data_IF_078829780727
#
_entry.id   IF_078829780727
#
_cell.length_a   1.000
_cell.length_b   1.000
_cell.length_c   1.000
_cell.angle_alpha   90.00
_cell.angle_beta   90.00
_cell.angle_gamma   90.00
#
_symmetry.space_group_name_H-M   'P 1'
#
loop_
_entity.id
_entity.type
_entity.pdbx_description
1 polymer ?
#
# COMPACT_ATOMS: atom_id res chain seq x y z
N UNK A 1 2.36 0.83 3.99
CA UNK A 1 3.26 0.85 4.93
C UNK A 1 4.68 0.84 3.27
N UNK A 2 5.89 1.38 3.80
CA UNK A 2 7.12 1.41 2.77
C UNK A 2 7.79 0.81 3.53
N UNK A 3 8.66 -0.77 2.49
CA UNK A 3 9.72 -1.25 2.55
C UNK A 3 10.37 -1.33 1.61
N UNK A 4 12.06 -1.17 1.52
CA UNK A 4 13.15 -1.61 0.92
C UNK A 4 13.81 -3.01 1.51
N UNK A 5 14.72 -3.10 0.25
CA UNK A 5 15.37 -4.59 0.12
C UNK A 5 16.92 -3.66 1.03
N UNK A 6 17.32 -5.16 1.81
CA UNK A 6 18.44 -5.09 2.56
C UNK A 6 19.57 -4.61 1.22
N UNK A 7 19.33 -5.10 0.49
CA UNK A 7 20.79 -4.22 -0.66
C UNK A 7 20.26 -3.31 -0.98
N UNK A 8 19.56 -2.97 -1.28
CA UNK A 8 18.87 -1.34 -1.57
C UNK A 8 18.89 -0.33 -0.44
N UNK A 9 18.77 -0.92 0.31
CA UNK A 9 19.32 -0.23 2.22
C UNK A 9 20.95 0.13 1.91
N UNK A 10 22.03 -1.05 1.86
CA UNK A 10 23.16 -1.00 1.94
C UNK A 10 24.08 -0.04 0.83
N UNK A 11 23.04 0.47 -0.39
CA UNK A 11 23.87 1.41 -1.08
C UNK A 11 22.86 3.11 -0.71
N UNK A 12 23.07 3.06 0.40
CA UNK A 12 22.64 4.86 0.91
C UNK A 12 24.11 5.17 1.57
N UNK A 13 24.22 6.22 0.83
CA UNK A 13 25.25 7.21 1.60
C UNK A 13 24.78 8.32 2.01
N UNK A 14 24.60 8.93 3.29
CA UNK A 14 25.56 8.19 4.75
C UNK A 14 23.50 6.83 5.17
N UNK A 15 24.67 6.07 5.36
CA UNK A 15 23.91 4.66 5.72
C UNK A 15 23.31 5.02 7.10
N UNK A 16 22.37 4.98 7.11
CA UNK A 16 20.98 5.49 8.25
C UNK A 16 20.91 3.82 9.20
N UNK A 17 20.71 4.43 10.56
CA UNK A 17 21.03 3.44 11.24
C UNK A 17 19.63 2.68 11.26
N UNK A 18 19.42 1.24 11.60
CA UNK A 18 17.81 0.93 11.74
C UNK A 18 17.96 0.95 13.19
N UNK A 19 17.28 1.14 13.24
CA UNK A 19 15.95 0.81 14.42
C UNK A 19 15.48 -0.13 14.94
N UNK A 20 15.03 -0.68 16.01
CA UNK A 20 13.95 -1.78 15.86
C UNK A 20 12.60 -1.60 16.60
N UNK A 21 11.79 -2.19 15.94
CA UNK A 21 10.52 -2.02 16.64
C UNK A 21 10.01 -3.20 17.37
N UNK A 22 9.74 -3.29 18.65
CA UNK A 22 9.68 -4.72 19.48
C UNK A 22 7.94 -5.07 19.50
N UNK A 23 7.27 -3.55 19.79
CA UNK A 23 6.24 -3.42 19.81
C UNK A 23 5.12 -3.71 18.98
N UNK A 24 5.39 -3.73 17.36
CA UNK A 24 4.75 -3.89 16.27
C UNK A 24 4.82 -5.20 15.68
N UNK A 25 3.77 -5.82 15.41
CA UNK A 25 3.87 -6.71 14.48
C UNK A 25 3.19 -6.77 13.08
N UNK A 26 4.02 -6.52 12.32
CA UNK A 26 3.81 -6.21 11.05
C UNK A 26 3.22 -7.53 10.41
N UNK A 27 2.03 -7.65 9.69
CA UNK A 27 1.49 -8.68 8.80
C UNK A 27 1.50 -8.94 7.39
N UNK A 28 1.24 -9.73 6.69
CA UNK A 28 1.29 -9.69 5.05
C UNK A 28 0.29 -10.08 5.01
N UNK A 29 -0.58 -9.90 3.26
CA UNK A 29 -1.96 -10.08 3.67
C UNK A 29 -2.39 -11.96 3.42
N UNK A 30 -1.59 -12.56 3.72
CA UNK A 30 -2.12 -13.79 4.16
C UNK A 30 -1.96 -14.22 5.75
N UNK A 31 -2.19 -13.08 6.60
CA UNK A 31 -1.64 -12.85 7.67
C UNK A 31 -0.69 -13.52 8.70
N UNK A 32 0.83 -13.61 7.82
CA UNK A 32 1.85 -13.97 8.55
C UNK A 32 2.47 -12.62 8.57
N UNK A 33 3.52 -13.11 9.44
CA UNK A 33 4.11 -11.69 10.18
C UNK A 33 5.39 -11.80 8.68
N UNK A 34 5.11 -10.19 8.30
CA UNK A 34 6.12 -9.75 7.69
C UNK A 34 7.74 -10.02 8.17
N UNK A 35 8.58 -10.92 7.49
CA UNK A 35 10.10 -10.68 8.14
C UNK A 35 10.84 -8.97 7.90
N UNK A 36 11.38 -8.69 8.68
CA UNK A 36 12.10 -7.05 8.52
C UNK A 36 13.40 -7.23 9.19
N UNK A 37 14.33 -6.64 9.08
CA UNK A 37 15.33 -6.44 9.71
C UNK A 37 15.24 -4.90 11.12
N UNK A 38 14.35 -4.02 10.76
CA UNK A 38 13.88 -2.81 12.07
C UNK A 38 13.32 -1.84 11.08
N UNK A 39 13.43 -0.65 11.01
CA UNK A 39 13.40 0.75 10.21
C UNK A 39 14.39 1.48 10.28
N UNK A 40 14.31 2.67 9.19
CA UNK A 40 15.03 3.02 8.65
C UNK A 40 13.86 4.76 9.16
N UNK A 41 14.39 5.76 9.47
CA UNK A 41 14.04 7.32 9.04
C UNK A 41 14.41 7.98 7.91
N UNK A 42 13.44 7.86 6.77
CA UNK A 42 14.36 8.29 5.07
C UNK A 42 13.06 9.50 5.16
N UNK A 43 13.24 10.77 4.64
CA UNK A 43 12.76 11.73 3.68
C UNK A 43 12.60 11.33 2.08
N UNK A 44 11.51 10.87 1.97
CA UNK A 44 11.04 10.23 0.46
C UNK A 44 10.68 11.47 -0.11
N UNK A 45 10.94 11.83 -1.39
CA UNK A 45 10.89 12.44 -2.28
C UNK A 45 10.13 12.06 -3.90
N UNK A 46 8.64 12.67 -3.74
CA UNK A 46 8.12 11.76 -4.56
C UNK A 46 8.03 12.70 -6.21
N UNK A 47 8.31 12.04 -7.52
CA UNK A 47 8.42 12.44 -8.72
C UNK A 47 7.75 13.39 -9.12
N UNK A 48 7.19 14.33 -9.76
CA UNK A 48 6.19 15.01 -9.90
C UNK A 48 5.69 16.02 -8.79
N UNK A 49 5.65 16.06 -7.47
CA UNK A 49 5.48 17.22 -5.85
C UNK A 49 6.79 17.43 -5.80
N UNK A 50 7.39 19.02 -6.41
CA UNK A 50 8.25 19.23 -6.11
C UNK A 50 7.90 20.50 -4.76
N UNK A 51 9.36 20.39 -3.53
CA UNK A 51 9.23 20.55 -2.24
C UNK A 51 8.15 20.27 -1.52
N UNK A 52 7.61 18.74 -1.43
CA UNK A 52 7.09 18.14 -0.86
C UNK A 52 7.62 17.06 -0.24
N UNK A 53 8.34 16.86 1.13
CA UNK A 53 9.57 16.35 1.79
C UNK A 53 8.33 15.48 2.84
N UNK A 54 8.61 13.78 2.48
CA UNK A 54 7.44 13.19 3.68
C UNK A 54 8.64 12.27 4.28
N UNK A 55 8.57 12.92 5.39
CA UNK A 55 9.10 11.83 6.58
C UNK A 55 8.15 10.98 6.70
N UNK A 56 8.64 9.50 6.61
CA UNK A 56 8.65 8.22 6.82
C UNK A 56 9.23 7.37 7.28
N UNK A 57 8.86 6.49 8.42
CA UNK A 57 9.55 5.11 8.55
C UNK A 57 9.24 4.12 7.61
N UNK A 58 10.71 3.69 7.25
CA UNK A 58 10.70 2.72 5.77
C UNK A 58 11.22 1.73 6.68
N UNK A 59 10.31 0.20 6.39
CA UNK A 59 11.05 -1.05 6.54
C UNK A 59 12.56 -1.90 5.97
N UNK A 60 13.30 -2.65 6.48
CA UNK A 60 14.35 -2.93 5.52
C UNK A 60 14.23 -4.16 5.70
N UNK A 61 13.78 -4.99 4.48
CA UNK A 61 13.07 -6.30 4.92
C UNK A 61 14.57 -7.48 4.55
N UNK A 62 14.57 -8.49 4.67
CA UNK A 62 15.67 -9.40 3.68
C UNK A 62 15.26 -9.27 2.47
N UNK A 63 16.19 -9.62 1.79
CA UNK A 63 16.27 -10.12 0.52
C UNK A 63 15.64 -11.07 -0.17
N UNK A 64 14.59 -11.35 -1.02
CA UNK A 64 14.06 -12.50 -1.86
C UNK A 64 13.74 -11.80 -3.43
N UNK A 65 13.63 -13.12 -4.03
CA UNK A 65 13.38 -12.92 -5.71
C UNK A 65 12.79 -11.84 -5.68
N UNK A 66 11.54 -11.55 -5.26
CA UNK A 66 10.94 -10.49 -5.67
C UNK A 66 11.34 -9.01 -5.49
N UNK A 67 12.13 -8.83 -4.41
CA UNK A 67 12.36 -7.68 -3.91
C UNK A 67 13.99 -7.23 -4.54
N UNK A 68 14.82 -8.26 -5.11
CA UNK A 68 15.98 -8.14 -6.00
C UNK A 68 15.25 -7.44 -7.09
N UNK A 69 14.15 -7.52 -8.13
CA UNK A 69 13.86 -6.81 -9.13
C UNK A 69 12.92 -5.45 -8.50
N UNK A 70 12.23 -5.44 -7.22
CA UNK A 70 11.40 -4.54 -6.87
C UNK A 70 11.79 -4.13 -5.66
N UNK A 71 12.97 -3.24 -5.18
CA UNK A 71 13.70 -2.66 -4.01
C UNK A 71 13.13 -2.00 -3.04
N UNK A 72 12.06 -1.45 -3.82
CA UNK A 72 11.52 -0.35 -2.94
C UNK A 72 9.38 -0.52 -3.57
N UNK A 73 9.04 -0.75 -2.30
CA UNK A 73 7.65 -0.61 -2.63
C UNK A 73 6.85 0.55 -1.65
N UNK A 74 6.19 1.00 -2.43
CA UNK A 74 5.63 2.14 -1.57
C UNK A 74 4.38 2.23 -1.65
N UNK A 75 4.21 2.28 0.12
CA UNK A 75 2.45 2.02 0.56
C UNK A 75 1.81 3.08 0.81
N UNK A 76 0.76 3.09 1.08
CA UNK A 76 -0.79 3.67 1.52
C UNK A 76 -0.26 5.29 2.27
N UNK A 77 1.16 4.41 3.36
CA UNK A 77 1.02 6.06 4.19
C UNK A 77 2.08 6.97 3.75
N UNK A 78 2.56 6.57 2.17
CA UNK A 78 3.12 8.09 1.59
C UNK A 78 2.27 8.27 0.85
N UNK A 79 1.53 7.93 0.28
CA UNK A 79 0.75 7.72 -1.02
C UNK A 79 -0.15 8.81 -0.29
N UNK A 80 -1.02 8.63 0.31
CA UNK A 80 -1.69 9.54 1.64
C UNK A 80 -1.49 10.97 1.97
N UNK A 81 -0.36 11.47 1.50
CA UNK A 81 0.41 12.64 2.04
C UNK A 81 0.33 13.00 0.78
N UNK A 82 -0.02 12.75 -0.43
CA UNK A 82 0.66 13.61 -1.82
C UNK A 82 -0.59 14.13 -1.73
N UNK A 83 -0.76 15.95 -2.38
CA UNK A 83 -1.81 16.18 -2.61
C UNK A 83 -2.28 16.28 -3.81
N UNK A 84 -3.69 16.67 -3.92
CA UNK A 84 -4.57 15.66 -4.93
C UNK A 84 -4.72 17.09 -5.88
N UNK A 85 -3.95 18.05 -5.55
CA UNK A 85 -3.48 19.56 -6.83
C UNK A 85 -2.45 19.11 -7.44
N UNK A 86 -1.52 17.85 -7.39
CA UNK A 86 -0.14 17.37 -7.69
C UNK A 86 -0.52 16.19 -8.58
N UNK A 87 -2.10 15.35 -8.96
CA UNK A 87 -2.51 14.52 -9.22
C UNK A 87 -2.12 14.33 -11.27
N UNK A 88 -1.91 15.60 -11.54
CA UNK A 88 -1.68 16.23 -12.92
C UNK A 88 0.00 16.17 -13.37
N UNK A 89 0.66 16.10 -12.45
CA UNK A 89 2.14 16.10 -12.43
C UNK A 89 2.75 14.39 -12.30
N UNK A 90 1.72 13.60 -11.64
CA UNK A 90 2.42 12.16 -11.43
C UNK A 90 2.45 11.77 -12.62
N UNK A 91 3.10 10.39 -12.57
CA UNK A 91 3.44 9.61 -14.00
C UNK A 91 2.20 8.41 -13.50
N UNK A 92 1.74 7.85 -14.59
CA UNK A 92 0.81 7.06 -14.36
C UNK A 92 0.09 5.92 -13.54
N UNK A 93 1.44 5.30 -12.97
CA UNK A 93 1.18 4.54 -12.13
C UNK A 93 0.88 5.19 -10.52
N UNK A 94 2.13 6.47 -10.35
CA UNK A 94 1.78 7.34 -9.20
C UNK A 94 0.38 7.72 -9.11
N UNK A 95 -0.23 8.24 -10.14
CA UNK A 95 -1.61 9.08 -10.43
C UNK A 95 -3.01 7.65 -10.23
N UNK A 96 -2.70 6.61 -10.50
CA UNK A 96 -3.74 5.42 -10.37
C UNK A 96 -3.77 5.25 -8.99
N UNK A 97 -2.30 4.98 -8.11
CA UNK A 97 -2.38 4.40 -6.74
C UNK A 97 -2.87 5.82 -5.87
N UNK A 98 -2.60 6.65 -6.22
CA UNK A 98 -3.19 8.83 -5.02
C UNK A 98 -4.54 8.59 -5.58
N UNK A 99 -5.24 8.44 -6.57
CA UNK A 99 -6.20 8.35 -7.10
C UNK A 99 -7.11 7.05 -6.40
N UNK A 100 -7.46 6.21 -6.15
CA UNK A 100 -7.51 5.10 -5.29
C UNK A 100 -7.71 5.71 -4.37
N UNK A 101 -6.55 6.04 -3.44
CA UNK A 101 -6.60 6.53 -2.23
C UNK A 101 -7.59 7.73 -1.74
N UNK A 102 -7.33 8.72 -2.61
CA UNK A 102 -8.07 9.96 -2.76
C UNK A 102 -9.28 9.59 -2.91
N UNK A 103 -10.52 8.35 -3.59
CA UNK A 103 -11.42 8.08 -3.81
C UNK A 103 -12.13 7.27 -2.68
N UNK A 104 -11.60 7.34 -1.61
CA UNK A 104 -12.44 6.53 -0.58
C UNK A 104 -13.53 7.25 -0.19
N UNK A 105 -14.24 7.30 -0.98
CA UNK A 105 -15.50 7.07 -0.98
C UNK A 105 -15.60 5.61 -0.78
N UNK A 106 -16.44 4.78 -0.17
CA UNK A 106 -16.39 3.40 -0.48
C UNK A 106 -17.88 3.58 -1.25
N UNK A 107 -17.40 2.58 -2.53
CA UNK A 107 -17.60 2.02 -3.66
C UNK A 107 -19.21 1.89 -3.43
N UNK A 108 -19.61 1.07 -2.15
CA UNK A 108 -21.07 1.13 -1.51
C UNK A 108 -20.48 -0.18 -0.15
N UNK A 109 -20.79 -0.10 0.29
CA UNK A 109 -21.21 -1.48 1.46
C UNK A 109 -22.01 -2.74 0.31
N UNK A 110 -21.04 -3.19 -0.38
CA UNK A 110 -21.57 -4.40 -1.48
C UNK A 110 -22.35 -5.73 0.04
N UNK A 111 -23.74 -5.77 0.38
CA UNK A 111 -24.15 -6.27 1.19
C UNK A 111 -23.96 -7.99 -0.05
N UNK A 112 -23.14 -9.32 0.14
CA UNK A 112 -23.32 -10.04 -0.34
C UNK A 112 -24.92 -10.92 -0.14
N UNK A 113 -25.47 -11.57 -1.43
CA UNK A 113 -26.99 -12.07 -1.40
C UNK A 113 -26.64 -13.58 -0.76
N UNK A 114 -25.24 -14.13 -0.32
CA UNK A 114 -24.71 -15.12 0.54
C UNK A 114 -24.84 -15.21 1.66
N UNK A 115 -25.87 -16.17 2.06
CA UNK A 115 -26.02 -16.16 3.62
C UNK A 115 -25.13 -17.72 4.29
N UNK A 116 -24.21 -18.30 3.31
CA UNK A 116 -23.16 -18.83 3.94
C UNK A 116 -21.97 -18.39 4.04
N UNK A 117 -21.19 -18.92 4.69
CA UNK A 117 -19.97 -18.70 4.90
C UNK A 117 -18.52 -18.75 3.98
N UNK A 118 -18.18 -17.93 3.48
CA UNK A 118 -17.43 -17.58 2.56
C UNK A 118 -16.00 -17.69 2.28
N UNK A 119 -15.10 -18.69 2.06
CA UNK A 119 -13.79 -19.29 2.21
C UNK A 119 -12.89 -18.80 1.40
N UNK A 120 -12.50 -18.05 1.04
CA UNK A 120 -11.46 -17.45 -0.12
C UNK A 120 -9.85 -18.32 0.11
N UNK A 121 -9.13 -19.15 -0.45
CA UNK A 121 -7.91 -19.24 -0.87
C UNK A 121 -6.64 -18.51 -0.82
N UNK A 122 -5.27 -18.75 -1.21
CA UNK A 122 -4.66 -17.35 -1.32
C UNK A 122 -4.29 -17.85 -2.75
N UNK A 123 -4.50 -16.53 -3.65
CA UNK A 123 -4.36 -16.37 -4.78
C UNK A 123 -5.83 -17.15 -5.54
N UNK A 124 -6.48 -17.04 -5.12
CA UNK A 124 -8.31 -17.43 -5.65
C UNK A 124 -8.81 -16.02 -5.57
N UNK A 125 -9.40 -16.34 -6.29
CA UNK A 125 -10.66 -14.82 -6.78
C UNK A 125 -12.22 -15.72 -7.05
N UNK A 126 -12.92 -14.93 -6.15
CA UNK A 126 -14.35 -15.12 -6.31
C UNK A 126 -14.94 -13.91 -6.78
N UNK A 127 -16.55 -14.50 -7.12
CA UNK A 127 -17.29 -13.20 -7.86
C UNK A 127 -18.42 -13.19 -7.10
N UNK A 128 -18.47 -12.26 -5.93
CA UNK A 128 -20.07 -12.39 -5.28
C UNK A 128 -20.61 -11.43 -5.62
N UNK A 129 -22.11 -11.72 -6.30
CA UNK A 129 -23.14 -11.00 -6.29
C UNK A 129 -23.79 -10.33 -4.74
N UNK A 130 -24.32 -9.09 -5.20
CA UNK A 130 -24.94 -8.60 -3.69
C UNK A 130 -25.50 -7.16 -4.15
N UNK A 131 -26.02 -6.35 -3.31
CA UNK A 131 -26.65 -5.31 -3.38
C UNK A 131 -25.93 -3.91 -2.84
N UNK A 132 -25.50 -2.82 -3.97
CA UNK A 132 -24.76 -1.68 -3.55
C UNK A 132 -25.82 -0.68 -2.51
N UNK A 133 -25.36 -0.42 -1.29
CA UNK A 133 -26.11 0.62 -1.06
C UNK A 133 -25.45 1.77 -1.03
N UNK A 134 -25.85 2.95 -2.24
CA UNK A 134 -25.12 4.24 -2.56
C UNK A 134 -26.55 5.10 -1.50
N UNK A 135 -25.84 6.29 -1.25
CA UNK A 135 -26.79 6.60 -0.39
C UNK A 135 -28.01 7.20 -0.58
N UNK A 136 -28.54 6.93 -2.38
CA UNK A 136 -29.85 7.43 -2.67
C UNK A 136 -30.37 6.37 -4.28
N UNK A 137 -29.75 5.73 -4.41
CA UNK A 137 -30.28 4.14 -5.45
C UNK A 137 -29.83 3.34 -5.70
N UNK A 138 -30.44 2.05 -5.71
CA UNK A 138 -30.18 0.63 -5.45
C UNK A 138 -29.85 0.56 -7.05
N UNK A 139 -28.21 -0.13 -7.38
CA UNK A 139 -27.61 -0.21 -8.99
C UNK A 139 -27.27 -1.62 -8.38
N UNK A 140 -27.52 -2.66 -8.94
CA UNK A 140 -26.89 -4.11 -9.46
C UNK A 140 -25.31 -3.89 -10.20
N UNK A 141 -24.50 -4.44 -9.51
CA UNK A 141 -23.01 -4.71 -10.00
C UNK A 141 -22.71 -5.54 -10.16
N UNK A 142 -22.37 -5.74 -11.62
CA UNK A 142 -22.28 -6.84 -11.91
C UNK A 142 -20.64 -6.89 -12.70
N UNK A 143 -19.89 -7.38 -11.58
CA UNK A 143 -18.35 -7.72 -12.35
C UNK A 143 -17.81 -9.08 -12.37
#
# INVERSE_FOLDING_TARGET
>A
MITVSEDWYKQLDPLPEIHTIEEFIVQGPDGNSLPYIGYIEAVVNVPGVPNHDILVPVLVVPNTDYNLEVPVIVGTNVLKFIPQSAEGNLRSGWRTAVSFISHRKPIGIVRSTNDKEISIQPFESIVLSGFVRKSDTVDSAIT
#
